data_IF_561648065203
#
_entry.id   IF_561648065203
#
_cell.length_a   1.000
_cell.length_b   1.000
_cell.length_c   1.000
_cell.angle_alpha   90.00
_cell.angle_beta   90.00
_cell.angle_gamma   90.00
#
_symmetry.space_group_name_H-M   'P 1'
#
loop_
_entity.id
_entity.type
_entity.pdbx_description
1 polymer ?
#
# COMPACT_ATOMS: atom_id res chain seq x y z
N UNK A 1 -10.32 7.31 26.07
CA UNK A 1 -10.80 6.21 25.57
C UNK A 1 -10.24 5.18 24.80
N UNK A 2 -9.28 4.10 24.99
CA UNK A 2 -9.11 2.85 24.20
C UNK A 2 -9.99 2.63 23.58
N UNK A 3 -9.66 2.89 21.91
CA UNK A 3 -10.67 1.98 21.20
C UNK A 3 -10.78 0.24 21.53
N UNK A 4 -11.90 -0.40 21.45
CA UNK A 4 -11.85 -1.73 21.30
C UNK A 4 -10.82 -2.19 20.32
N UNK A 5 -9.98 -3.62 20.59
CA UNK A 5 -9.26 -4.36 19.83
C UNK A 5 -10.79 -4.80 18.89
N UNK A 6 -10.28 -4.67 17.65
CA UNK A 6 -10.77 -5.44 16.42
C UNK A 6 -10.35 -6.52 16.31
N UNK A 7 -11.01 -7.96 15.75
CA UNK A 7 -10.62 -8.58 15.05
C UNK A 7 -11.43 -8.92 13.65
N UNK A 8 -10.88 -9.36 12.73
CA UNK A 8 -11.19 -9.98 11.38
C UNK A 8 -13.26 -10.59 11.51
N UNK A 9 -13.56 -11.35 12.55
CA UNK A 9 -14.01 -11.67 13.09
C UNK A 9 -15.47 -10.81 13.85
N UNK A 10 -15.32 -9.56 13.90
CA UNK A 10 -15.83 -8.68 14.51
C UNK A 10 -16.52 -7.25 13.29
N UNK A 11 -15.99 -7.88 12.27
CA UNK A 11 -16.22 -6.40 11.22
C UNK A 11 -17.34 -7.39 10.50
N UNK A 12 -18.20 -6.19 10.52
CA UNK A 12 -20.07 -5.97 9.91
C UNK A 12 -19.88 -6.36 8.78
N UNK A 13 -18.97 -6.24 8.13
CA UNK A 13 -19.05 -6.22 6.55
C UNK A 13 -18.06 -7.28 5.94
N UNK A 14 -17.96 -8.15 4.44
CA UNK A 14 -16.70 -8.50 4.06
C UNK A 14 -15.92 -7.19 3.74
N UNK A 15 -14.12 -7.65 4.01
CA UNK A 15 -13.20 -7.21 3.80
C UNK A 15 -12.66 -7.19 2.01
N UNK A 16 -12.67 -6.19 1.61
CA UNK A 16 -12.44 -5.68 -0.06
C UNK A 16 -10.84 -5.14 0.18
N UNK A 17 -10.38 -5.67 -1.10
CA UNK A 17 -9.01 -5.14 -1.52
C UNK A 17 -9.61 -4.04 -2.82
N UNK A 18 -8.75 -3.02 -2.62
CA UNK A 18 -8.28 -1.94 -3.69
C UNK A 18 -6.96 -1.97 -4.26
N UNK A 19 -7.07 -2.46 -5.26
CA UNK A 19 -5.44 -2.57 -6.01
C UNK A 19 -5.36 -1.66 -7.49
N UNK A 20 -4.28 -0.96 -6.50
CA UNK A 20 -3.55 0.01 -7.89
C UNK A 20 -2.96 -0.10 -8.94
N UNK A 21 -3.74 -0.35 -10.12
CA UNK A 21 -2.92 -0.73 -11.50
C UNK A 21 -2.76 0.10 -12.24
N UNK A 22 -2.99 1.62 -11.90
CA UNK A 22 -3.10 2.44 -12.70
C UNK A 22 -1.73 2.97 -13.17
N UNK A 23 -1.43 3.67 -14.36
CA UNK A 23 -0.11 4.78 -14.30
C UNK A 23 -0.28 4.74 -15.98
N UNK A 24 0.10 5.73 -16.49
CA UNK A 24 0.46 6.25 -17.57
C UNK A 24 1.66 5.39 -18.58
N UNK A 25 1.09 4.84 -19.07
CA UNK A 25 2.27 4.04 -20.25
C UNK A 25 3.33 5.35 -20.19
N UNK A 26 4.50 5.25 -19.92
CA UNK A 26 5.59 5.75 -20.32
C UNK A 26 6.80 5.63 -21.11
N UNK A 27 6.88 5.30 -22.52
CA UNK A 27 7.92 4.78 -23.30
C UNK A 27 9.80 4.95 -22.52
N UNK A 28 9.30 6.30 -21.91
CA UNK A 28 10.60 6.66 -21.52
C UNK A 28 11.18 5.56 -19.96
N UNK A 29 10.14 5.39 -19.04
CA UNK A 29 10.53 4.38 -18.24
C UNK A 29 11.28 3.12 -18.11
N UNK A 30 12.62 3.54 -17.62
CA UNK A 30 13.42 2.25 -17.64
C UNK A 30 13.07 0.69 -17.38
N UNK A 31 12.27 0.86 -16.48
CA UNK A 31 11.46 -0.36 -15.72
C UNK A 31 10.58 -1.22 -16.54
N UNK A 32 9.65 -0.77 -17.54
CA UNK A 32 8.69 -0.49 -18.44
C UNK A 32 9.95 -1.49 -19.63
N UNK A 33 10.76 -0.32 -19.95
CA UNK A 33 11.81 -0.82 -21.09
C UNK A 33 12.63 -2.16 -20.65
N UNK A 34 12.60 -2.26 -19.44
CA UNK A 34 13.75 -3.34 -19.43
C UNK A 34 12.77 -5.27 -19.09
N UNK A 35 11.80 -4.58 -18.67
CA UNK A 35 10.63 -5.60 -18.45
C UNK A 35 10.43 -6.23 -19.86
N UNK A 36 10.30 -5.02 -20.91
CA UNK A 36 9.28 -5.38 -22.36
C UNK A 36 7.69 -4.99 -22.04
N UNK A 37 7.38 -4.50 -21.15
CA UNK A 37 5.85 -4.37 -20.45
C UNK A 37 5.26 -2.98 -21.04
N UNK A 38 4.46 -2.88 -21.26
CA UNK A 38 3.43 -1.85 -21.38
C UNK A 38 3.22 -1.07 -20.28
N UNK A 39 3.00 -1.70 -18.89
CA UNK A 39 1.97 -1.68 -17.84
C UNK A 39 2.86 -2.07 -16.95
N UNK A 40 2.86 -1.49 -15.23
CA UNK A 40 3.45 -2.40 -14.73
C UNK A 40 2.83 -3.38 -13.87
N UNK A 41 1.91 -3.35 -13.43
CA UNK A 41 0.96 -4.33 -12.96
C UNK A 41 1.05 -5.79 -14.33
N UNK A 42 1.23 -5.62 -15.56
CA UNK A 42 1.51 -6.70 -16.30
C UNK A 42 2.67 -7.17 -16.51
N UNK A 43 3.72 -6.34 -15.91
CA UNK A 43 5.29 -7.00 -15.65
C UNK A 43 5.24 -8.56 -15.51
N UNK A 44 6.16 -9.39 -16.26
CA UNK A 44 5.65 -10.70 -15.62
C UNK A 44 7.10 -11.37 -14.95
N UNK A 45 7.10 -12.27 -13.88
CA UNK A 45 7.93 -12.85 -13.64
C UNK A 45 7.25 -13.92 -13.24
N UNK A 46 7.80 -14.95 -13.61
CA UNK A 46 8.24 -16.55 -13.51
C UNK A 46 6.78 -16.73 -14.31
N UNK A 47 6.67 -16.34 -15.60
CA UNK A 47 5.69 -17.02 -16.41
C UNK A 47 4.05 -15.88 -15.94
N UNK A 48 3.89 -15.32 -14.69
CA UNK A 48 3.02 -14.74 -14.29
C UNK A 48 2.93 -13.57 -14.15
N UNK A 49 1.38 -12.46 -14.30
CA UNK A 49 1.91 -10.80 -14.37
C UNK A 49 2.03 -10.15 -12.93
N UNK A 50 2.53 -9.72 -12.18
CA UNK A 50 2.74 -8.65 -10.61
C UNK A 50 1.48 -9.23 -10.30
N UNK A 51 0.36 -8.02 -10.94
CA UNK A 51 -0.59 -8.32 -10.62
C UNK A 51 -1.35 -9.39 -10.08
N UNK A 52 -1.41 -10.72 -10.97
CA UNK A 52 -1.71 -11.93 -10.41
C UNK A 52 -1.37 -12.23 -8.92
N UNK A 53 -0.44 -11.87 -8.97
CA UNK A 53 0.66 -12.80 -7.34
C UNK A 53 -0.33 -11.83 -6.14
N UNK A 54 0.00 -10.57 -6.52
CA UNK A 54 -1.03 -10.29 -5.58
C UNK A 54 -2.69 -10.28 -5.20
N UNK A 55 -3.05 -10.79 -6.37
CA UNK A 55 -4.29 -11.22 -6.36
C UNK A 55 -4.80 -12.29 -5.93
N UNK A 56 -3.71 -13.17 -6.19
CA UNK A 56 -3.39 -15.06 -5.37
C UNK A 56 -3.27 -14.73 -3.74
N UNK A 57 -2.48 -13.98 -3.30
CA UNK A 57 -1.92 -13.88 -2.29
C UNK A 57 -2.97 -13.04 -1.35
N UNK A 58 -4.13 -12.06 -1.68
CA UNK A 58 -5.18 -11.75 -1.44
C UNK A 58 -6.12 -12.37 -1.13
N UNK A 59 -6.47 -13.44 -2.19
CA UNK A 59 -7.20 -14.73 -1.99
C UNK A 59 -7.04 -15.87 -1.22
N UNK A 60 -5.94 -16.44 -1.09
CA UNK A 60 -5.15 -17.27 -0.30
C UNK A 60 -5.27 -16.62 1.18
N UNK A 61 -5.00 -15.19 1.69
CA UNK A 61 -5.49 -14.71 2.77
C UNK A 61 -6.72 -15.36 3.87
N UNK A 62 -7.48 -15.62 2.68
CA UNK A 62 -8.77 -15.50 3.11
C UNK A 62 -9.86 -14.93 4.08
N UNK A 63 -9.24 -13.55 4.15
CA UNK A 63 -9.65 -12.45 4.52
C UNK A 63 -10.52 -11.64 3.64
N UNK A 64 -10.14 -11.26 1.99
CA UNK A 64 -10.41 -10.70 1.07
C UNK A 64 -11.85 -11.67 0.42
N UNK A 65 -12.98 -11.30 0.34
CA UNK A 65 -14.19 -11.43 -0.58
C UNK A 65 -14.07 -10.90 -1.83
N UNK A 66 -13.84 -9.55 -2.22
CA UNK A 66 -13.98 -9.09 -3.26
C UNK A 66 -12.40 -8.29 -3.88
N UNK A 67 -12.34 -8.31 -5.24
CA UNK A 67 -11.45 -7.22 -5.52
C UNK A 67 -12.11 -6.11 -6.68
N UNK A 68 -10.97 -5.11 -6.14
CA UNK A 68 -11.32 -3.95 -7.05
C UNK A 68 -10.03 -3.46 -8.02
N UNK A 69 -10.05 -3.50 -8.84
CA UNK A 69 -9.18 -3.16 -9.96
C UNK A 69 -8.75 -1.90 -10.34
N UNK A 70 -8.21 -0.70 -10.15
CA UNK A 70 -8.30 0.53 -10.33
C UNK A 70 -6.98 0.78 -11.45
N UNK A 71 -7.43 0.96 -12.66
CA UNK A 71 -6.31 1.71 -13.34
C UNK A 71 -5.76 0.71 -14.57
N UNK A 72 -6.44 -0.67 -14.51
CA UNK A 72 -6.42 -1.85 -15.75
C UNK A 72 -7.58 -2.26 -16.39
N UNK A 73 -7.56 -2.00 -17.91
CA UNK A 73 -8.67 -2.29 -18.47
C UNK A 73 -9.22 -4.08 -18.40
N UNK A 74 -10.44 -4.45 -19.27
CA UNK A 74 -10.60 -5.54 -19.08
C UNK A 74 -9.96 -6.69 -20.05
N UNK A 75 -9.45 -5.95 -21.14
CA UNK A 75 -8.75 -6.59 -22.49
C UNK A 75 -7.54 -7.14 -22.23
N UNK A 76 -7.23 -7.51 -20.82
CA UNK A 76 -5.57 -7.99 -20.34
C UNK A 76 -5.49 -9.62 -20.51
N UNK A 77 -7.34 -10.46 -20.30
CA UNK A 77 -7.32 -11.96 -21.01
C UNK A 77 -6.75 -12.49 -19.35
N UNK A 78 -6.75 -11.81 -17.95
CA UNK A 78 -6.47 -12.48 -16.92
C UNK A 78 -7.76 -12.71 -15.97
N UNK A 79 -7.50 -13.79 -15.53
CA UNK A 79 -8.37 -14.80 -14.69
C UNK A 79 -7.65 -14.22 -13.34
N UNK A 80 -9.11 -14.09 -12.27
CA UNK A 80 -9.05 -13.40 -10.72
C UNK A 80 -9.32 -14.61 -10.20
N UNK A 81 -8.86 -15.35 -8.91
CA UNK A 81 -8.82 -16.27 -8.19
C UNK A 81 -10.59 -15.75 -7.25
N UNK A 82 -10.78 -14.04 -7.03
CA UNK A 82 -11.79 -13.76 -6.21
C UNK A 82 -12.62 -12.80 -7.60
N UNK A 83 -13.87 -12.04 -6.88
CA UNK A 83 -14.94 -11.84 -7.85
C UNK A 83 -14.01 -10.38 -7.82
N UNK A 84 -13.91 -9.95 -8.93
CA UNK A 84 -13.37 -8.57 -9.22
C UNK A 84 -14.15 -7.72 -10.37
N UNK A 85 -14.22 -6.44 -9.57
CA UNK A 85 -14.64 -5.26 -10.64
C UNK A 85 -13.37 -3.98 -10.96
N UNK A 86 -13.20 -4.06 -11.94
CA UNK A 86 -12.52 -2.98 -12.39
C UNK A 86 -12.95 -1.77 -12.87
N UNK A 87 -12.56 -0.79 -12.19
CA UNK A 87 -12.20 0.88 -12.61
C UNK A 87 -11.76 1.59 -13.48
N UNK A 88 -12.09 2.08 -14.24
CA UNK A 88 -11.28 2.76 -15.47
C UNK A 88 -10.01 3.97 -14.23
N UNK A 89 -8.94 4.57 -14.94
CA UNK A 89 -8.21 5.11 -14.24
C UNK A 89 -8.34 6.56 -14.21
N UNK A 90 -8.71 7.30 -12.82
CA UNK A 90 -9.24 8.54 -12.54
C UNK A 90 -8.57 9.45 -12.78
N UNK A 91 -6.90 9.43 -12.97
CA UNK A 91 -5.84 10.14 -13.11
C UNK A 91 -4.57 9.85 -11.90
N UNK A 92 -4.43 10.41 -10.87
CA UNK A 92 -3.27 10.57 -10.19
C UNK A 92 -4.07 9.31 -9.32
N UNK A 93 -3.12 9.21 -8.30
CA UNK A 93 -3.14 7.83 -7.01
C UNK A 93 -4.05 8.30 -6.44
N UNK A 94 -4.48 9.52 -5.84
CA UNK A 94 -5.52 9.41 -5.16
C UNK A 94 -6.82 9.45 -5.86
N UNK A 95 -6.95 10.05 -7.19
CA UNK A 95 -8.32 9.97 -7.87
C UNK A 95 -8.90 8.59 -8.05
N UNK A 96 -7.36 7.96 -8.14
CA UNK A 96 -7.95 5.69 -8.24
C UNK A 96 -7.76 5.15 -7.16
N UNK A 97 -7.32 5.89 -5.70
CA UNK A 97 -7.90 5.40 -4.86
C UNK A 97 -9.21 5.85 -4.55
N UNK A 98 -9.91 6.97 -4.52
CA UNK A 98 -11.18 7.54 -4.59
C UNK A 98 -12.42 6.94 -5.15
N UNK A 99 -11.83 6.75 -6.15
CA UNK A 99 -12.71 5.66 -7.69
C UNK A 99 -12.53 4.42 -7.06
N UNK A 100 -12.05 3.49 -6.46
CA UNK A 100 -11.86 2.31 -5.84
C UNK A 100 -12.97 2.48 -4.71
N UNK A 101 -12.48 3.27 -3.74
CA UNK A 101 -13.85 3.50 -2.52
C UNK A 101 -14.72 3.69 -3.29
N UNK A 102 -15.20 4.44 -3.78
CA UNK A 102 -16.69 5.17 -4.06
C UNK A 102 -17.40 3.71 -4.99
N UNK A 103 -16.67 3.07 -5.52
CA UNK A 103 -17.02 1.54 -6.29
C UNK A 103 -17.47 0.74 -4.81
N UNK A 104 -16.36 1.08 -4.03
CA UNK A 104 -16.62 -0.37 -3.12
C UNK A 104 -18.11 0.30 -2.35
N UNK A 105 -17.93 1.36 -1.91
CA UNK A 105 -19.00 1.76 -1.14
C UNK A 105 -20.67 1.73 -1.86
N UNK A 106 -20.38 1.64 -3.32
CA UNK A 106 -21.75 1.35 -3.78
C UNK A 106 -21.87 -0.03 -4.16
N UNK A 107 -21.26 -1.23 -3.67
CA UNK A 107 -21.91 -2.30 -4.06
C UNK A 107 -21.52 -3.12 -2.49
N UNK A 108 -20.81 -2.45 -0.83
CA UNK A 108 -20.97 -2.67 -0.39
C UNK A 108 -21.09 -1.38 0.56
N UNK A 109 -22.18 -1.18 1.34
CA UNK A 109 -22.63 0.10 2.05
C UNK A 109 -21.77 -0.08 2.97
N UNK A 110 -21.49 1.01 3.99
CA UNK A 110 -21.10 0.77 5.26
C UNK A 110 -19.50 -0.31 5.49
N UNK A 111 -19.32 -0.04 4.45
CA UNK A 111 -17.83 -0.77 4.36
C UNK A 111 -16.98 -0.45 5.70
N UNK A 112 -16.21 -0.89 6.68
CA UNK A 112 -15.78 -0.08 7.73
C UNK A 112 -14.22 0.12 7.53
N UNK A 113 -13.69 -1.03 6.55
CA UNK A 113 -12.61 -1.14 6.65
C UNK A 113 -12.20 -1.63 4.92
N UNK A 114 -11.25 -1.24 4.41
CA UNK A 114 -10.66 -1.92 2.83
C UNK A 114 -9.20 -2.05 3.07
N UNK A 115 -8.74 -3.04 2.40
CA UNK A 115 -7.21 -3.11 2.57
C UNK A 115 -6.68 -2.74 0.64
N UNK A 116 -6.57 -1.00 0.98
CA UNK A 116 -5.54 -0.96 0.21
C UNK A 116 -4.54 -1.59 -0.14
N UNK A 117 -3.88 -1.97 -1.88
CA UNK A 117 -2.61 -2.62 -1.61
C UNK A 117 -2.52 -1.84 -2.97
N UNK A 118 -0.92 -2.16 -3.58
CA UNK A 118 -0.33 -1.52 -4.71
C UNK A 118 -0.14 -3.49 -5.49
N UNK A 119 0.23 -2.95 -6.90
CA UNK A 119 0.21 -4.39 -7.84
C UNK A 119 2.09 -4.94 -7.75
N UNK A 120 2.45 -3.74 -7.15
CA UNK A 120 4.04 -4.07 -7.55
C UNK A 120 4.96 -4.75 -6.37
N UNK A 121 4.59 -5.64 -5.67
CA UNK A 121 4.42 -6.60 -4.23
C UNK A 121 4.57 -7.80 -4.76
N UNK A 122 5.00 -8.33 -5.87
CA UNK A 122 4.59 -9.61 -6.57
C UNK A 122 5.01 -10.98 -5.01
N UNK A 123 5.73 -11.06 -4.50
CA UNK A 123 6.49 -11.67 -3.40
C UNK A 123 5.65 -11.73 -2.41
N UNK A 124 4.45 -11.05 -2.14
CA UNK A 124 3.48 -11.55 -1.37
C UNK A 124 2.63 -12.31 -0.60
N UNK A 125 3.00 -12.98 0.26
CA UNK A 125 1.71 -14.46 0.62
C UNK A 125 0.42 -14.53 1.25
N UNK A 126 -0.44 -15.07 1.30
CA UNK A 126 -1.79 -15.17 1.84
C UNK A 126 -1.61 -14.94 3.15
N UNK A 127 -0.47 -15.07 4.27
CA UNK A 127 0.21 -15.69 5.26
C UNK A 127 0.45 -13.85 5.54
N UNK A 128 0.87 -13.42 4.63
CA UNK A 128 1.53 -11.84 4.71
C UNK A 128 0.60 -10.70 5.18
N UNK A 129 -0.85 -11.22 4.34
CA UNK A 129 -2.04 -10.53 4.41
C UNK A 129 -2.74 -10.61 5.15
N UNK A 130 -2.52 -11.87 6.11
CA UNK A 130 -3.49 -12.07 7.32
C UNK A 130 -2.83 -11.20 8.44
N UNK A 131 -1.48 -11.44 8.62
CA UNK A 131 -0.71 -10.79 9.60
C UNK A 131 -0.66 -9.20 9.23
N UNK A 132 -1.02 -8.50 8.39
CA UNK A 132 -1.04 -7.44 8.42
C UNK A 132 -2.18 -6.83 8.91
N UNK A 133 -3.56 -7.78 8.77
CA UNK A 133 -4.25 -7.32 8.69
C UNK A 133 -5.15 -7.69 10.03
N UNK A 134 -4.85 -8.62 10.62
CA UNK A 134 -4.50 -8.75 11.70
C UNK A 134 -4.29 -7.63 12.92
N UNK A 135 -2.57 -7.53 12.56
CA UNK A 135 -2.01 -6.49 13.42
C UNK A 135 -2.43 -4.76 13.34
N UNK A 136 -3.46 -4.73 11.92
CA UNK A 136 -3.82 -3.54 11.75
C UNK A 136 -4.91 -3.09 12.54
N UNK A 137 -5.96 -4.49 12.74
CA UNK A 137 -7.13 -4.08 12.79
C UNK A 137 -7.26 -4.39 14.58
N UNK A 138 -6.16 -5.05 15.66
CA UNK A 138 -5.84 -5.31 16.63
C UNK A 138 -5.00 -3.21 17.44
N UNK A 139 -4.85 -2.55 16.47
CA UNK A 139 -4.64 -1.32 16.81
C UNK A 139 -6.16 -0.46 17.02
N UNK A 140 -6.98 -0.81 16.48
CA UNK A 140 -8.02 -0.04 16.51
C UNK A 140 -8.27 1.38 15.86
N UNK A 141 -7.49 1.17 14.98
CA UNK A 141 -7.13 2.57 14.45
C UNK A 141 -8.20 2.79 12.70
N UNK A 142 -8.15 4.13 12.32
CA UNK A 142 -8.93 4.46 11.58
C UNK A 142 -8.42 4.07 9.64
N UNK A 143 -6.78 4.75 10.35
CA UNK A 143 -5.58 4.81 9.21
C UNK A 143 -4.56 3.39 9.77
N UNK A 144 -4.38 2.49 9.22
CA UNK A 144 -2.78 1.91 9.49
C UNK A 144 -1.79 1.71 8.53
N UNK A 145 -0.66 2.48 8.37
CA UNK A 145 0.35 2.35 7.55
C UNK A 145 0.97 1.69 7.62
N UNK A 146 1.28 0.93 7.08
CA UNK A 146 2.47 -0.57 7.18
C UNK A 146 3.72 -0.17 6.47
N UNK A 147 4.79 0.10 7.59
CA UNK A 147 6.08 0.07 7.39
C UNK A 147 7.03 -0.93 7.93
N UNK A 148 8.43 -1.21 7.40
CA UNK A 148 8.77 -2.26 7.13
C UNK A 148 10.18 -1.80 8.02
N UNK A 149 10.96 -2.54 9.13
CA UNK A 149 12.15 -1.55 9.63
C UNK A 149 13.33 -2.03 8.40
N UNK A 150 14.55 -0.96 8.65
CA UNK A 150 15.56 -1.50 7.81
C UNK A 150 15.88 -2.60 7.87
N UNK A 151 16.54 -3.24 9.29
CA UNK A 151 17.19 -4.11 9.72
C UNK A 151 16.07 -5.75 8.78
N UNK A 152 14.64 -5.74 8.89
CA UNK A 152 13.76 -6.29 7.77
C UNK A 152 14.48 -6.44 6.61
N UNK A 153 14.32 -5.38 6.11
CA UNK A 153 14.16 -5.27 4.46
C UNK A 153 15.67 -5.51 4.05
N UNK A 154 16.82 -5.16 4.81
CA UNK A 154 18.29 -5.38 4.38
C UNK A 154 18.73 -6.78 4.74
N UNK A 155 17.85 -7.18 5.74
CA UNK A 155 18.34 -9.30 5.74
C UNK A 155 17.27 -9.66 4.90
N UNK A 156 16.25 -9.49 4.32
CA UNK A 156 15.95 -10.55 3.06
C UNK A 156 16.37 -9.81 1.97
N UNK A 157 16.49 -8.39 1.48
CA UNK A 157 16.81 -8.16 0.21
C UNK A 157 17.99 -6.71 -0.05
N UNK A 158 19.25 -7.71 0.26
CA UNK A 158 20.22 -6.54 0.53
C UNK A 158 20.47 -5.52 -0.22
N UNK A 159 20.63 -4.47 -0.57
CA UNK A 159 21.17 -3.23 -1.46
C UNK A 159 19.56 -3.20 -2.08
N UNK A 160 18.63 -3.32 -1.46
CA UNK A 160 17.25 -3.62 -2.33
C UNK A 160 16.54 -2.13 -3.33
N UNK A 161 17.56 -0.89 -2.69
CA UNK A 161 17.87 0.36 -2.72
C UNK A 161 16.46 1.11 -2.74
N UNK A 162 15.20 0.69 -1.58
CA UNK A 162 14.31 1.39 -1.04
C UNK A 162 14.97 2.54 -0.43
N UNK A 163 14.20 3.59 -0.06
CA UNK A 163 14.33 4.65 0.88
C UNK A 163 13.68 4.73 2.23
N UNK A 164 14.33 4.88 3.16
CA UNK A 164 14.44 5.14 4.19
C UNK A 164 14.34 5.99 5.32
N UNK A 165 12.55 6.47 6.09
CA UNK A 165 12.99 7.58 6.49
C UNK A 165 13.71 7.12 8.29
N UNK A 166 14.50 8.44 8.74
CA UNK A 166 15.06 7.86 9.34
C UNK A 166 14.49 8.79 11.02
N UNK A 167 14.34 8.06 11.81
CA UNK A 167 13.11 8.72 13.22
C UNK A 167 14.40 7.54 14.38
N UNK A 168 13.82 8.58 15.66
CA UNK A 168 14.26 7.70 16.77
C UNK A 168 13.91 6.99 17.06
N UNK A 169 12.94 5.83 16.54
CA UNK A 169 13.02 4.62 16.72
C UNK A 169 13.26 3.83 16.19
N UNK A 170 13.86 4.35 14.99
CA UNK A 170 15.16 3.50 13.72
C UNK A 170 14.89 3.85 12.46
N UNK A 171 15.02 2.93 11.49
CA UNK A 171 14.79 3.20 10.02
C UNK A 171 13.86 2.32 9.70
N UNK A 172 12.71 3.33 8.65
CA UNK A 172 11.55 2.40 8.03
C UNK A 172 11.34 2.42 6.55
N UNK A 173 11.43 1.99 6.15
CA UNK A 173 10.75 1.80 4.45
C UNK A 173 8.82 2.11 4.69
N UNK A 174 8.64 3.12 3.84
CA UNK A 174 7.27 2.43 3.39
C UNK A 174 6.62 1.36 2.91
N UNK A 175 5.27 0.46 3.47
CA UNK A 175 4.57 -0.58 2.94
C UNK A 175 4.09 -0.23 1.62
N UNK A 176 3.67 -1.38 0.52
CA UNK A 176 2.75 -0.85 -0.23
C UNK A 176 1.48 -1.77 0.01
N UNK A 177 0.70 -2.21 1.21
CA UNK A 177 -0.39 -2.86 1.73
C UNK A 177 -0.79 -1.80 2.85
N UNK A 178 -2.04 -1.26 2.87
CA UNK A 178 -2.57 -0.55 4.07
C UNK A 178 -4.25 -0.87 4.36
N UNK A 179 -4.19 -0.93 5.47
CA UNK A 179 -6.18 -0.95 6.36
C UNK A 179 -6.29 0.14 6.91
N UNK A 180 -7.74 0.56 5.96
CA UNK A 180 -7.84 2.05 6.29
C UNK A 180 -9.74 1.87 6.07
N UNK A 181 -10.31 3.06 7.07
CA UNK A 181 -11.32 3.14 7.06
C UNK A 181 -11.97 4.11 5.66
N UNK A 182 -12.81 3.75 4.62
CA UNK A 182 -12.92 4.24 3.43
C UNK A 182 -13.62 5.81 4.21
N UNK A 183 -13.83 5.96 4.60
CA UNK A 183 -14.86 7.05 5.05
C UNK A 183 -13.56 8.45 5.15
N UNK A 184 -12.29 7.77 5.62
CA UNK A 184 -11.31 8.68 5.67
C UNK A 184 -11.17 9.30 4.33
N UNK A 185 -11.25 8.76 3.56
CA UNK A 185 -10.66 9.29 1.65
C UNK A 185 -11.94 9.92 1.20
N UNK A 186 -12.91 10.30 1.59
CA UNK A 186 -14.01 11.28 1.93
C UNK A 186 -14.01 12.51 2.11
N UNK A 187 -14.21 12.00 3.65
CA UNK A 187 -13.96 13.64 4.14
C UNK A 187 -12.38 14.18 4.44
N UNK A 188 -11.40 13.77 3.71
CA UNK A 188 -10.52 14.83 4.00
C UNK A 188 -9.34 14.55 2.14
N UNK A 189 -10.39 14.63 1.31
CA UNK A 189 -10.19 14.42 -0.18
C UNK A 189 -9.13 15.63 -0.39
N UNK A 190 -9.43 16.70 -0.59
CA UNK A 190 -8.32 17.45 -0.09
C UNK A 190 -6.94 17.93 0.02
N UNK A 191 -7.24 17.41 1.87
CA UNK A 191 -5.83 16.98 2.84
C UNK A 191 -5.11 16.41 2.17
N UNK A 192 -5.32 15.19 1.75
CA UNK A 192 -4.60 14.03 1.18
C UNK A 192 -3.92 14.42 -0.19
N UNK A 193 -4.86 15.31 -1.19
CA UNK A 193 -3.92 15.30 -2.12
C UNK A 193 -3.31 16.43 -1.97
N UNK A 194 -3.30 17.50 -1.01
CA UNK A 194 -1.97 17.84 -0.92
C UNK A 194 -1.12 17.82 -0.01
N UNK A 195 -1.31 16.49 0.90
CA UNK A 195 -0.07 15.82 1.67
C UNK A 195 0.84 15.17 0.62
N UNK A 196 0.03 14.25 -0.43
CA UNK A 196 0.52 13.87 -2.07
C UNK A 196 1.31 14.60 -2.98
N UNK A 197 0.93 15.50 -3.06
CA UNK A 197 1.59 16.60 -3.58
C UNK A 197 2.66 17.71 -2.80
N UNK A 198 2.68 17.28 -2.03
CA UNK A 198 3.61 17.58 -0.99
C UNK A 198 4.89 17.08 -0.69
N UNK A 199 4.50 15.72 -1.10
CA UNK A 199 6.35 15.15 -1.02
C UNK A 199 7.50 15.44 -2.10
N UNK A 200 7.56 15.71 -2.56
CA UNK A 200 8.38 16.30 -3.22
C UNK A 200 9.24 17.75 -2.82
N UNK A 201 8.10 18.47 -2.02
CA UNK A 201 8.44 19.90 -1.70
C UNK A 201 8.17 20.27 -0.02
N UNK A 202 9.64 20.65 0.70
CA UNK A 202 9.64 20.40 2.19
C UNK A 202 9.13 21.78 2.18
N UNK A 203 8.80 23.17 1.29
CA UNK A 203 8.19 23.74 2.06
C UNK A 203 6.60 23.85 2.54
N UNK A 204 5.84 23.34 1.28
CA UNK A 204 4.79 22.67 1.22
C UNK A 204 4.60 21.38 2.76
N UNK A 205 5.70 20.70 2.90
CA UNK A 205 5.36 19.38 3.62
C UNK A 205 5.00 20.66 5.17
N UNK A 206 5.96 21.43 5.10
CA UNK A 206 6.06 22.31 6.58
C UNK A 206 4.58 22.90 6.58
N UNK A 207 4.19 23.65 5.63
CA UNK A 207 2.72 24.59 5.93
C UNK A 207 1.65 23.33 6.43
N UNK A 208 1.61 21.99 5.68
CA UNK A 208 0.34 20.91 6.25
C UNK A 208 1.26 20.48 7.59
N UNK A 209 2.62 19.78 7.85
CA UNK A 209 2.75 18.84 9.02
C UNK A 209 3.03 19.90 10.14
N UNK A 210 3.13 21.26 9.67
CA UNK A 210 3.96 22.00 10.50
C UNK A 210 5.41 22.31 11.05
N UNK A 211 6.39 23.24 11.12
CA UNK A 211 7.60 23.34 10.63
C UNK A 211 8.29 22.70 12.18
N UNK A 212 7.46 22.70 13.11
CA UNK A 212 8.07 21.39 14.47
C UNK A 212 8.67 20.03 13.98
N UNK A 213 7.45 19.46 13.44
CA UNK A 213 7.49 18.44 12.77
C UNK A 213 7.98 17.81 12.13
N UNK A 214 8.62 19.04 11.08
CA UNK A 214 9.30 18.91 10.04
C UNK A 214 10.99 18.59 10.10
N UNK A 215 10.87 20.08 11.22
CA UNK A 215 12.44 20.26 12.00
C UNK A 215 12.97 18.66 12.69
N UNK A 216 11.81 18.50 13.34
CA UNK A 216 12.38 16.73 14.44
C UNK A 216 12.10 16.01 13.56
N UNK A 217 11.49 15.75 12.35
CA UNK A 217 12.12 14.55 11.06
C UNK A 217 13.86 14.62 10.47
N UNK A 218 13.57 16.09 10.18
CA UNK A 218 15.57 16.61 9.54
C UNK A 218 16.42 16.44 10.53
N UNK A 219 16.16 16.28 12.01
CA UNK A 219 16.82 16.48 12.75
C UNK A 219 16.78 15.01 13.08
N UNK A 220 16.31 13.76 12.93
CA UNK A 220 16.18 12.52 13.04
C UNK A 220 15.79 12.50 14.77
N UNK A 221 14.93 13.43 15.51
CA UNK A 221 14.00 13.70 16.57
C UNK A 221 12.83 13.45 16.74
N UNK A 222 12.24 12.62 15.48
CA UNK A 222 10.80 12.77 15.43
C UNK A 222 10.54 11.25 15.94
N UNK A 223 9.54 11.08 16.73
CA UNK A 223 9.21 9.59 16.88
C UNK A 223 7.82 9.13 16.46
N UNK A 224 7.67 7.74 15.78
CA UNK A 224 6.14 7.20 15.45
C UNK A 224 4.91 7.94 15.93
N UNK A 225 5.02 7.66 17.59
CA UNK A 225 4.12 8.19 17.94
C UNK A 225 3.69 9.88 17.57
N UNK A 226 5.15 10.57 17.65
CA UNK A 226 5.05 11.81 17.35
C UNK A 226 3.87 12.28 15.99
N UNK A 227 4.66 11.24 14.91
CA UNK A 227 4.12 11.26 13.69
C UNK A 227 2.84 11.22 13.35
N UNK A 228 2.25 9.94 14.66
CA UNK A 228 0.78 9.40 14.15
C UNK A 228 -0.08 10.80 15.04
N UNK A 229 0.43 10.89 15.95
CA UNK A 229 -0.71 12.12 16.47
C UNK A 229 -0.22 13.49 15.57
N UNK A 230 0.29 13.20 15.01
CA UNK A 230 0.29 14.20 13.84
C UNK A 230 -0.72 14.37 12.90
N UNK A 231 -0.43 12.79 12.35
CA UNK A 231 -1.34 12.69 11.69
C UNK A 231 -2.49 12.73 11.88
N UNK A 232 -2.82 11.93 13.17
CA UNK A 232 -4.14 11.94 13.62
C UNK A 232 -5.28 13.37 14.17
N UNK A 233 -4.43 14.42 14.15
CA UNK A 233 -4.52 16.02 14.42
C UNK A 233 -5.20 16.40 13.13
N UNK A 234 -4.41 16.14 12.25
CA UNK A 234 -4.85 16.68 10.80
C UNK A 234 -6.29 15.74 10.23
N UNK A 235 -5.97 14.79 10.36
CA UNK A 235 -7.18 13.83 9.73
C UNK A 235 -8.27 13.32 10.72
N UNK A 236 -8.56 14.20 12.24
CA UNK A 236 -9.26 14.02 13.03
C UNK A 236 -9.74 12.39 13.52
N UNK A 237 -9.18 11.44 12.83
CA UNK A 237 -9.19 10.04 12.72
C UNK A 237 -8.30 8.90 13.83
N UNK A 238 -8.07 8.13 14.40
CA UNK A 238 -6.63 7.49 14.62
C UNK A 238 -6.19 6.85 13.70
N UNK A 239 -4.62 6.97 13.70
CA UNK A 239 -3.48 6.92 12.80
C UNK A 239 -2.79 5.78 13.17
N UNK A 240 -2.15 4.50 13.17
CA UNK A 240 -0.99 3.82 13.73
C UNK A 240 -0.04 3.87 12.71
N UNK A 241 1.20 3.67 12.56
CA UNK A 241 2.36 3.27 11.61
C UNK A 241 2.35 1.62 12.43
N UNK A 242 2.17 0.61 11.14
CA UNK A 242 2.21 -0.82 11.45
C UNK A 242 3.66 -1.26 10.81
N UNK A 243 3.92 -1.56 12.24
CA UNK A 243 5.34 -2.47 11.77
C UNK A 243 4.94 -3.90 11.63
N UNK A 244 5.68 -4.34 10.33
CA UNK A 244 5.67 -5.92 10.05
C UNK A 244 6.80 -6.23 10.00
N UNK A 245 7.16 -7.83 10.15
CA UNK A 245 8.18 -8.16 10.45
C UNK A 245 8.43 -9.24 8.32
N UNK A 246 7.90 -9.03 7.89
CA UNK A 246 7.69 -9.03 6.06
C UNK A 246 8.47 -8.10 5.81
N UNK A 247 9.30 -8.19 4.62
CA UNK A 247 10.00 -7.34 3.59
C UNK A 247 9.56 -7.13 2.66
N UNK A 248 8.80 -8.19 2.23
CA UNK A 248 8.00 -8.35 0.64
C UNK A 248 6.83 -7.49 0.64
N UNK A 249 6.04 -6.99 2.07
CA UNK A 249 5.46 -5.80 2.01
C UNK A 249 5.45 -4.54 1.34
N UNK A 250 6.79 -4.48 2.12
CA UNK A 250 7.58 -3.00 1.03
C UNK A 250 8.32 -3.11 0.39
N UNK A 251 8.88 -4.43 -0.35
CA UNK A 251 9.75 -4.56 -2.05
C UNK A 251 8.90 -4.14 -2.97
N UNK A 252 8.42 -2.89 -3.35
CA UNK A 252 8.01 -2.87 -4.33
C UNK A 252 9.25 -2.91 -6.06
N UNK A 253 8.52 -3.30 -6.46
CA UNK A 253 9.25 -2.65 -8.26
C UNK A 253 8.96 -1.83 -9.01
N UNK A 254 10.08 -1.07 -8.73
CA UNK A 254 9.99 0.57 -9.09
C UNK A 254 11.06 0.88 -10.02
N UNK A 255 11.76 -0.25 -9.75
CA UNK A 255 13.30 0.05 -11.09
C UNK A 255 13.92 -1.21 -11.76
N UNK A 256 14.91 -1.49 -12.75
CA UNK A 256 15.39 -2.62 -13.26
C UNK A 256 15.64 -3.32 -12.24
N UNK A 257 16.76 -2.76 -11.31
CA UNK A 257 17.53 -4.07 -10.34
C UNK A 257 16.32 -4.21 -9.53
N UNK A 258 15.53 -3.95 -8.94
CA UNK A 258 14.30 -4.20 -7.82
C UNK A 258 13.86 -5.39 -8.81
N UNK A 259 13.34 -5.41 -10.13
CA UNK A 259 12.32 -6.41 -10.88
C UNK A 259 13.37 -7.83 -10.49
N UNK A 260 15.22 -7.82 -10.84
CA UNK A 260 15.72 -8.69 -11.14
C UNK A 260 16.07 -9.70 -9.93
N UNK A 261 15.78 -8.79 -8.74
CA UNK A 261 16.24 -9.18 -7.77
C UNK A 261 14.91 -10.03 -7.56
N UNK A 262 13.65 -9.45 -7.40
CA UNK A 262 12.56 -10.02 -7.17
C UNK A 262 12.07 -11.71 -8.00
N UNK A 263 12.72 -11.45 -9.35
CA UNK A 263 12.75 -12.63 -9.99
C UNK A 263 13.60 -13.59 -9.75
N UNK A 264 15.12 -13.18 -9.07
CA UNK A 264 15.87 -14.03 -8.51
C UNK A 264 15.53 -14.84 -7.65
N UNK A 265 14.50 -14.15 -6.48
CA UNK A 265 14.18 -14.58 -5.66
C UNK A 265 13.06 -15.63 -5.37
N UNK A 266 12.26 -14.94 -7.22
CA UNK A 266 11.15 -16.18 -7.25
C UNK A 266 11.25 -17.33 -7.76
N UNK A 267 11.96 -17.13 -8.53
CA UNK A 267 12.92 -18.23 -9.37
C UNK A 267 13.62 -19.44 -7.99
N UNK A 268 14.59 -18.50 -7.55
CA UNK A 268 15.16 -19.54 -6.36
C UNK A 268 14.10 -19.98 -5.71
N UNK A 269 13.04 -20.34 -5.27
CA UNK A 269 11.90 -20.69 -4.57
C UNK A 269 10.72 -21.60 -5.43
N UNK A 270 11.03 -21.60 -6.76
CA UNK A 270 10.04 -22.36 -7.37
C UNK A 270 11.17 -24.02 -7.51
N UNK A 271 12.90 -23.48 -7.43
CA UNK A 271 13.90 -24.72 -7.62
C UNK A 271 13.72 -25.48 -6.22
#
# INVERSE_FOLDING_TARGET
>A
MSRPILRFEDLSTPLAAIIGAGGSYDPGDPLLRHAGARRKALIRIAGKPMIAYVAQALADSGYIAHLIVVGLGQDHGLEFPLPVTFVPEAGGILENILAGVQTLERMIPGTERVLQCSTDIPMVTGEMIRHLVDTSLATGADVCFTIVPRETMEARFPNSGRSFARVRDGEFAGGDAHLVNPAVFRSHRQLINDLMGARKNNLKQARIIGPRILAKFLTHRLTIAEGERKIESILGVPCRAVAVRYAELGMDVDKPHQLDQVRAAMEGQLR
#
